data_IF_062059499557
#
_entry.id   IF_062059499557
#
_cell.length_a   1.000
_cell.length_b   1.000
_cell.length_c   1.000
_cell.angle_alpha   90.00
_cell.angle_beta   90.00
_cell.angle_gamma   90.00
#
_symmetry.space_group_name_H-M   'P 1'
#
loop_
_entity.id
_entity.type
_entity.pdbx_description
1 polymer ?
#
# COMPACT_ATOMS: atom_id res chain seq x y z
N UNK A 1 3.17 -4.25 3.55
CA UNK A 1 3.72 -3.19 4.10
C UNK A 1 4.47 -4.05 5.52
N UNK A 2 5.74 -4.12 5.48
CA UNK A 2 6.57 -4.86 7.06
C UNK A 2 7.43 -3.83 6.83
N UNK A 3 7.92 -3.49 8.74
CA UNK A 3 8.49 -2.90 9.13
C UNK A 3 9.98 -3.40 9.03
N UNK A 4 10.66 -4.73 9.02
CA UNK A 4 11.92 -5.00 8.38
C UNK A 4 11.63 -5.10 6.86
N UNK A 5 11.74 -5.19 6.14
CA UNK A 5 11.19 -4.78 4.70
C UNK A 5 12.10 -3.80 4.58
N UNK A 6 13.37 -3.41 4.28
CA UNK A 6 13.97 -2.08 4.30
C UNK A 6 13.57 -1.73 2.84
N UNK A 7 13.71 -2.15 1.21
CA UNK A 7 12.63 -1.49 0.66
C UNK A 7 11.16 -1.12 0.80
N UNK A 8 10.54 -1.32 1.16
CA UNK A 8 8.86 -1.39 1.39
C UNK A 8 9.16 0.22 2.82
N UNK A 9 9.83 0.22 3.04
CA UNK A 9 10.30 1.71 3.51
C UNK A 9 11.09 2.56 2.56
N UNK A 10 11.43 2.23 2.08
CA UNK A 10 12.32 3.12 0.70
C UNK A 10 11.06 3.77 0.09
N UNK A 11 10.23 3.01 -0.19
CA UNK A 11 8.92 3.23 -1.13
C UNK A 11 8.28 4.25 -0.57
N UNK A 12 7.82 4.33 0.94
CA UNK A 12 7.16 5.08 1.80
C UNK A 12 6.86 6.44 1.16
N UNK A 13 8.15 7.12 1.43
CA UNK A 13 8.39 8.93 1.00
C UNK A 13 7.49 8.87 -0.62
N UNK A 14 7.74 8.34 -1.33
CA UNK A 14 7.24 8.51 -2.75
C UNK A 14 5.74 7.88 -2.52
N UNK A 15 5.36 6.87 -1.87
CA UNK A 15 4.13 6.49 -2.14
C UNK A 15 2.92 7.61 -1.09
N UNK A 16 3.70 8.53 -0.05
CA UNK A 16 3.02 9.48 0.55
C UNK A 16 2.74 10.73 -0.28
N UNK A 17 4.21 11.06 -1.31
CA UNK A 17 3.87 11.94 -2.28
C UNK A 17 2.78 11.49 -3.90
N UNK A 18 2.36 10.26 -3.74
CA UNK A 18 1.62 9.90 -4.96
C UNK A 18 0.07 9.89 -3.65
N UNK A 19 0.13 9.66 -2.71
CA UNK A 19 -1.36 10.07 -2.05
C UNK A 19 -1.57 11.46 -1.93
N UNK A 20 -0.83 12.46 -1.18
CA UNK A 20 -1.02 13.65 -0.99
C UNK A 20 -1.26 14.35 -2.75
N UNK A 21 -1.07 13.85 -3.77
CA UNK A 21 -1.34 14.08 -5.08
C UNK A 21 -2.63 14.10 -5.65
N UNK A 22 -3.39 12.81 -5.11
CA UNK A 22 -4.03 11.98 -5.60
C UNK A 22 -5.54 11.96 -4.33
N UNK A 23 -5.16 12.07 -3.52
CA UNK A 23 -6.46 11.93 -2.27
C UNK A 23 -7.37 12.53 -2.34
N UNK A 24 -7.27 13.71 -3.25
CA UNK A 24 -8.79 14.29 -3.17
C UNK A 24 -9.12 13.97 -4.54
N UNK A 25 -8.60 13.59 -5.78
CA UNK A 25 -8.96 12.85 -6.95
C UNK A 25 -9.65 11.31 -6.80
N UNK A 26 -10.18 10.70 -5.21
CA UNK A 26 -10.72 9.86 -4.93
C UNK A 26 -9.46 8.57 -5.29
N UNK A 27 -8.45 8.72 -4.70
CA UNK A 27 -7.39 7.95 -4.06
C UNK A 27 -7.46 7.00 -2.48
N UNK A 28 -7.70 6.27 -2.82
CA UNK A 28 -7.49 5.31 -1.32
C UNK A 28 -6.54 4.60 -1.48
N UNK A 29 -5.70 5.03 -0.12
CA UNK A 29 -4.10 3.94 -0.03
C UNK A 29 -4.97 3.38 1.30
N UNK A 30 -4.11 1.97 1.18
CA UNK A 30 -4.43 0.87 2.52
C UNK A 30 -3.15 0.00 2.48
N UNK A 31 -2.70 0.15 3.47
CA UNK A 31 -1.58 0.01 4.05
C UNK A 31 -1.70 -1.70 4.94
N UNK A 32 -1.72 -2.87 4.62
CA UNK A 32 -2.01 -4.19 5.46
C UNK A 32 -0.74 -4.43 5.52
N UNK A 33 -0.34 -4.86 6.89
CA UNK A 33 0.89 -5.45 7.14
C UNK A 33 0.89 -6.93 7.98
N UNK A 34 1.11 -8.08 6.99
CA UNK A 34 1.23 -9.28 7.32
C UNK A 34 2.61 -9.57 8.45
N UNK A 35 2.18 -9.75 9.81
CA UNK A 35 2.98 -9.77 10.88
C UNK A 35 3.73 -11.02 11.45
N UNK A 36 4.90 -11.11 11.27
CA UNK A 36 5.69 -12.35 11.97
C UNK A 36 6.54 -12.02 12.82
N UNK A 37 6.51 -10.94 13.47
CA UNK A 37 7.34 -10.56 14.84
C UNK A 37 6.75 -10.58 16.02
N UNK A 38 7.58 -10.41 17.13
CA UNK A 38 6.58 -10.23 18.43
C UNK A 38 7.57 -9.56 19.74
N UNK A 39 6.99 -7.87 19.77
CA UNK A 39 5.58 -7.14 19.61
C UNK A 39 5.73 -6.63 18.61
N UNK A 40 4.50 -6.61 17.85
CA UNK A 40 3.99 -6.02 16.92
C UNK A 40 3.46 -4.75 16.99
N UNK A 41 2.96 -4.04 17.86
CA UNK A 41 2.86 -2.62 17.87
C UNK A 41 3.64 -2.00 18.16
N UNK A 42 4.55 -1.97 18.92
CA UNK A 42 5.61 -1.13 19.11
C UNK A 42 6.75 -0.70 18.33
N UNK A 43 7.06 -1.40 17.27
CA UNK A 43 8.12 -1.44 16.34
C UNK A 43 6.99 -0.61 15.00
N UNK A 44 6.04 -1.31 14.85
CA UNK A 44 5.01 -0.80 13.43
C UNK A 44 4.68 0.69 14.00
N UNK A 45 3.89 1.00 15.61
CA UNK A 45 3.89 2.53 15.58
C UNK A 45 4.92 3.82 15.31
N UNK A 46 6.29 2.90 15.53
CA UNK A 46 7.27 3.62 15.39
C UNK A 46 7.56 3.58 13.79
N UNK A 47 7.51 3.52 13.25
CA UNK A 47 7.46 2.54 11.29
C UNK A 47 6.81 4.30 11.26
N UNK A 48 5.42 3.50 11.44
CA UNK A 48 4.55 5.07 11.31
C UNK A 48 4.33 6.25 11.75
N UNK A 49 4.68 6.64 13.03
CA UNK A 49 5.54 7.94 13.11
C UNK A 49 6.70 8.69 12.33
N UNK A 50 7.81 7.86 12.16
CA UNK A 50 9.02 7.97 11.47
C UNK A 50 8.94 8.28 10.06
N UNK A 51 7.93 7.66 9.39
CA UNK A 51 7.82 7.41 7.98
C UNK A 51 6.52 8.51 7.34
N UNK A 52 6.01 9.11 8.43
CA UNK A 52 4.63 10.07 8.12
C UNK A 52 3.70 9.04 7.80
N UNK A 53 3.17 8.05 8.14
CA UNK A 53 2.24 6.80 7.54
C UNK A 53 0.86 7.66 8.17
N UNK A 54 0.36 8.47 7.26
CA UNK A 54 -1.14 9.00 7.42
C UNK A 54 -1.90 8.56 6.95
N UNK A 55 -2.23 7.74 5.68
CA UNK A 55 -3.55 7.03 5.52
C UNK A 55 -3.67 5.66 6.06
N UNK A 56 -5.02 5.00 5.43
CA UNK A 56 -4.94 3.87 6.55
C UNK A 56 -4.38 2.89 6.58
N UNK A 57 -3.72 2.41 7.90
CA UNK A 57 -3.15 1.18 7.77
C UNK A 57 -3.25 0.32 8.85
N UNK A 58 -2.93 -1.28 8.76
CA UNK A 58 -3.67 -2.32 9.32
C UNK A 58 -2.56 -3.21 9.50
N UNK A 59 -2.60 -3.45 10.91
CA UNK A 59 -1.58 -5.09 11.15
C UNK A 59 -2.53 -5.94 11.22
N UNK A 60 -2.60 -7.03 10.25
CA UNK A 60 -2.80 -8.10 10.35
C UNK A 60 -2.27 -8.89 11.03
N UNK A 61 -2.39 -9.68 12.17
CA UNK A 61 -2.43 -10.43 13.51
C UNK A 61 -1.69 -12.43 12.68
N UNK A 62 -2.75 -12.35 12.15
CA UNK A 62 -2.69 -13.85 11.28
C UNK A 62 -2.06 -13.90 10.28
N UNK A 63 -1.17 -12.88 10.05
CA UNK A 63 -0.03 -12.79 8.59
C UNK A 63 -1.26 -13.30 7.26
N UNK A 64 -0.21 -13.68 6.20
CA UNK A 64 -1.00 -14.17 4.67
C UNK A 64 -1.70 -15.39 5.10
N UNK A 65 -2.06 -15.98 5.97
CA UNK A 65 -3.21 -16.81 6.16
C UNK A 65 -4.58 -16.37 7.28
N UNK A 66 -4.86 -14.68 6.86
CA UNK A 66 -6.11 -14.31 6.89
C UNK A 66 -7.06 -14.50 5.94
N UNK A 67 -8.09 -14.32 6.38
CA UNK A 67 -9.54 -14.44 5.28
C UNK A 67 -9.71 -13.11 4.06
N UNK A 68 -8.73 -11.84 4.68
CA UNK A 68 -8.45 -10.95 3.86
C UNK A 68 -7.26 -11.45 2.63
N UNK A 69 -6.14 -11.74 3.10
CA UNK A 69 -5.03 -12.48 1.98
C UNK A 69 -5.78 -13.32 1.11
N UNK A 70 -6.41 -14.02 1.44
CA UNK A 70 -6.78 -15.41 0.59
C UNK A 70 -8.29 -14.40 -0.34
N UNK A 71 -9.10 -13.72 -0.08
CA UNK A 71 -10.09 -12.46 -0.69
C UNK A 71 -9.16 -11.63 -1.91
N UNK A 72 -8.11 -11.42 -0.99
CA UNK A 72 -7.25 -9.70 -2.25
C UNK A 72 -6.23 -10.90 -2.85
N UNK A 73 -6.31 -12.22 -2.81
CA UNK A 73 -4.93 -12.82 -3.61
C UNK A 73 -3.30 -12.25 -3.10
N UNK A 74 -3.38 -12.03 -2.04
CA UNK A 74 -2.48 -10.92 -1.83
C UNK A 74 -0.99 -12.04 -0.74
N UNK A 75 -0.16 -12.61 -2.14
CA UNK A 75 0.99 -13.91 -1.82
C UNK A 75 2.04 -12.86 -0.83
N UNK A 76 2.83 -13.78 -0.43
CA UNK A 76 4.15 -13.35 0.62
C UNK A 76 5.16 -13.01 -0.07
N UNK A 77 5.28 -12.94 -1.93
CA UNK A 77 5.98 -12.14 -2.85
C UNK A 77 5.32 -10.79 -3.24
N UNK A 78 6.85 -9.65 -3.00
CA UNK A 78 5.87 -8.51 -3.37
C UNK A 78 5.34 -8.05 -4.30
N UNK A 79 4.01 -7.94 -4.04
CA UNK A 79 3.14 -7.57 -4.84
C UNK A 79 1.86 -6.25 -4.42
N UNK A 80 2.13 -5.02 -5.17
CA UNK A 80 1.74 -3.83 -4.96
C UNK A 80 0.62 -4.01 -5.81
N UNK A 81 -0.86 -3.70 -5.57
CA UNK A 81 -1.74 -4.13 -5.89
C UNK A 81 -2.59 -2.89 -5.98
N UNK A 82 -3.55 -1.90 -7.08
CA UNK A 82 -3.95 -0.59 -7.18
C UNK A 82 -5.64 -1.80 -7.17
N UNK A 83 -6.83 -1.61 -6.30
CA UNK A 83 -8.00 -1.65 -6.18
C UNK A 83 -9.11 -0.23 -6.29
N UNK A 84 -9.97 0.17 -6.86
CA UNK A 84 -10.99 0.53 -6.99
C UNK A 84 -11.79 0.77 -5.84
N UNK A 85 -12.79 1.73 -5.67
CA UNK A 85 -13.61 1.45 -4.81
C UNK A 85 -14.80 0.92 -4.65
N UNK A 86 -14.75 -0.04 -6.21
CA UNK A 86 -15.58 -1.04 -6.56
C UNK A 86 -15.20 -2.82 -6.06
N UNK A 87 -14.08 -2.38 -5.53
CA UNK A 87 -13.32 -4.03 -5.31
C UNK A 87 -12.68 -4.57 -6.34
N UNK A 88 -12.48 -3.52 -7.91
CA UNK A 88 -11.82 -4.15 -8.75
C UNK A 88 -10.32 -4.21 -8.70
N UNK A 89 -9.37 -5.13 -8.88
CA UNK A 89 -8.14 -4.93 -8.86
C UNK A 89 -7.76 -4.05 -9.87
N UNK A 90 -7.16 -3.03 -10.02
CA UNK A 90 -6.84 -2.42 -11.58
C UNK A 90 -5.43 -2.59 -12.13
N UNK A 91 -4.87 -2.87 -10.90
CA UNK A 91 -3.33 -3.01 -11.59
C UNK A 91 -2.53 -4.58 -10.93
N UNK A 92 -2.24 -5.68 -11.44
CA UNK A 92 -1.92 -6.77 -11.09
C UNK A 92 -0.48 -6.50 -11.63
N UNK A 93 0.63 -6.71 -10.27
CA UNK A 93 2.33 -6.19 -10.90
C UNK A 93 2.03 -4.61 -11.11
N UNK A 94 1.66 -3.56 -10.24
CA UNK A 94 1.58 -2.43 -10.54
C UNK A 94 2.73 -1.96 -10.18
N UNK A 95 3.22 -0.71 -10.90
CA UNK A 95 5.11 0.04 -11.50
C UNK A 95 4.87 0.37 -9.53
N UNK A 96 5.69 0.65 -8.91
CA UNK A 96 5.92 0.82 -7.51
C UNK A 96 5.95 2.63 -7.63
N UNK A 97 5.91 2.75 -6.16
CA UNK A 97 5.26 4.56 -5.76
C UNK A 97 6.80 5.55 -6.84
N UNK A 98 7.80 4.82 -6.53
CA UNK A 98 8.86 5.82 -7.30
C UNK A 98 8.75 5.73 -8.92
N UNK A 99 8.09 4.73 -9.65
CA UNK A 99 7.88 4.45 -11.21
C UNK A 99 7.37 6.08 -11.63
N UNK A 100 8.36 6.42 -12.32
CA UNK A 100 8.20 7.59 -13.51
C UNK A 100 6.92 7.78 -13.85
N UNK A 101 6.40 6.48 -14.84
CA UNK A 101 5.18 6.70 -14.90
C UNK A 101 3.95 6.31 -14.42
N UNK A 102 3.72 6.35 -13.05
CA UNK A 102 2.86 5.80 -12.25
C UNK A 102 2.17 7.02 -12.15
N UNK A 103 2.35 8.34 -12.27
CA UNK A 103 1.43 9.52 -12.18
C UNK A 103 0.99 9.43 -13.66
N UNK A 104 0.99 9.50 -15.03
CA UNK A 104 0.18 8.73 -15.98
C UNK A 104 -0.78 8.15 -15.90
N UNK A 105 -0.30 6.60 -15.61
CA UNK A 105 -1.43 5.93 -15.22
C UNK A 105 -2.65 6.40 -13.92
N UNK A 106 -1.89 6.54 -13.25
CA UNK A 106 -3.18 7.30 -12.17
C UNK A 106 -3.91 8.71 -12.66
N UNK A 107 -3.24 9.34 -13.72
CA UNK A 107 -4.11 10.20 -14.50
C UNK A 107 -5.27 9.88 -14.98
N UNK A 108 -4.59 8.83 -16.02
CA UNK A 108 -5.53 7.91 -16.80
C UNK A 108 -6.95 6.82 -15.90
N UNK A 109 -6.33 6.37 -14.84
CA UNK A 109 -7.51 5.80 -13.73
C UNK A 109 -8.46 6.91 -12.82
N UNK A 110 -7.96 7.88 -12.54
CA UNK A 110 -8.67 8.38 -11.16
C UNK A 110 -9.11 10.19 -12.12
N UNK A 111 -8.54 10.48 -13.26
CA UNK A 111 -9.24 11.92 -13.90
C UNK A 111 -10.09 11.40 -14.85
N UNK A 112 -10.20 10.26 -15.37
CA UNK A 112 -10.71 9.92 -16.52
C UNK A 112 -10.55 10.61 -18.05
N UNK A 113 -9.39 10.75 -18.54
CA UNK A 113 -9.27 10.89 -19.89
C UNK A 113 -9.51 9.80 -20.41
N UNK A 114 -10.75 9.51 -21.21
CA UNK A 114 -11.39 8.63 -22.55
C UNK A 114 -9.72 9.37 -23.59
#
# INVERSE_FOLDING_TARGET
MATWCQPCIYAMPALGDIYDKYRYDGLKVVSISPWMESPPQKKWKKTIEREHIYWDNYIMPQGFDSDLCRQLDVKPYHATSYSTLEGRIMLENAPGPSDPNLTEIMDRLLKGKK
#
